data_IF_865165925663
#
_entry.id   IF_865165925663
#
_cell.length_a   1.000
_cell.length_b   1.000
_cell.length_c   1.000
_cell.angle_alpha   90.00
_cell.angle_beta   90.00
_cell.angle_gamma   90.00
#
_symmetry.space_group_name_H-M   'P 1'
#
loop_
_entity.id
_entity.type
_entity.pdbx_description
1 polymer ?
#
# COMPACT_ATOMS: atom_id res chain seq x y z
N UNK A 1 34.56 -40.12 -37.51
CA UNK A 1 33.67 -40.01 -37.84
C UNK A 1 33.38 -40.16 -36.58
N UNK A 2 32.91 -38.74 -35.89
CA UNK A 2 32.36 -38.28 -34.11
C UNK A 2 30.72 -38.16 -34.58
N UNK A 3 29.67 -39.51 -34.36
CA UNK A 3 28.86 -38.92 -34.08
C UNK A 3 27.83 -37.82 -33.04
N UNK A 4 27.51 -37.04 -33.04
CA UNK A 4 26.66 -35.85 -32.80
C UNK A 4 25.73 -36.77 -31.56
N UNK A 5 26.66 -36.43 -30.08
CA UNK A 5 25.07 -36.55 -28.62
C UNK A 5 24.19 -35.74 -29.09
N UNK A 6 22.83 -36.24 -29.44
CA UNK A 6 21.37 -35.59 -29.37
C UNK A 6 21.20 -35.78 -28.04
N UNK A 7 21.22 -34.05 -27.66
CA UNK A 7 20.31 -33.70 -26.28
C UNK A 7 19.18 -33.73 -26.74
N UNK A 8 18.08 -34.60 -25.82
CA UNK A 8 16.69 -34.89 -26.25
C UNK A 8 15.88 -33.25 -25.65
N UNK A 9 15.16 -32.59 -26.68
CA UNK A 9 14.40 -31.05 -26.26
C UNK A 9 13.62 -31.54 -25.04
N UNK A 10 13.90 -30.57 -24.94
CA UNK A 10 13.16 -30.26 -23.29
C UNK A 10 11.87 -29.51 -23.41
N UNK A 11 11.62 -29.78 -24.59
CA UNK A 11 9.76 -29.56 -24.99
C UNK A 11 8.61 -30.23 -24.36
N UNK A 12 9.25 -32.09 -24.07
CA UNK A 12 8.41 -32.86 -23.95
C UNK A 12 8.29 -33.24 -22.40
N UNK A 13 8.54 -32.69 -21.56
CA UNK A 13 8.21 -32.53 -19.97
C UNK A 13 7.07 -31.46 -19.94
N UNK A 14 7.07 -30.46 -20.38
CA UNK A 14 5.82 -29.57 -20.09
C UNK A 14 4.44 -30.06 -21.01
N UNK A 15 4.35 -30.76 -21.60
CA UNK A 15 3.44 -31.52 -22.58
C UNK A 15 2.61 -32.28 -21.59
N UNK A 16 3.46 -33.14 -20.46
CA UNK A 16 2.62 -33.73 -19.65
C UNK A 16 1.67 -32.55 -18.05
N UNK A 17 1.82 -31.25 -18.45
CA UNK A 17 1.01 -30.25 -17.32
C UNK A 17 -0.34 -30.34 -17.56
N UNK A 18 -1.04 -31.26 -17.93
CA UNK A 18 -2.44 -31.16 -17.62
C UNK A 18 -3.19 -31.24 -16.76
N UNK A 19 -4.32 -30.16 -16.42
CA UNK A 19 -4.56 -29.50 -15.16
C UNK A 19 -5.38 -30.83 -14.48
N UNK A 20 -5.09 -31.87 -14.54
CA UNK A 20 -5.62 -33.41 -13.96
C UNK A 20 -4.97 -33.65 -12.48
N UNK A 21 -5.46 -33.45 -11.24
CA UNK A 21 -4.85 -33.97 -9.94
C UNK A 21 -3.44 -33.82 -9.66
N UNK A 22 -3.92 -32.58 -8.95
CA UNK A 22 -3.25 -32.23 -8.02
C UNK A 22 -3.65 -32.37 -6.75
N UNK A 23 -3.24 -33.39 -5.69
CA UNK A 23 -3.81 -33.78 -5.03
C UNK A 23 -3.70 -33.29 -3.15
N UNK A 24 -2.18 -31.93 -3.44
CA UNK A 24 -2.63 -31.41 -2.15
C UNK A 24 -2.12 -30.26 -2.76
N UNK A 25 -2.21 -29.22 -1.39
CA UNK A 25 -1.75 -27.64 -1.58
C UNK A 25 -0.46 -27.64 -1.58
N UNK A 26 0.37 -27.97 -1.36
CA UNK A 26 1.90 -28.18 -1.22
C UNK A 26 2.67 -28.25 -2.61
N UNK A 27 1.77 -29.27 -3.65
CA UNK A 27 2.02 -29.34 -5.13
C UNK A 27 1.49 -28.49 -5.58
N UNK A 28 0.61 -28.08 -5.71
CA UNK A 28 0.18 -26.73 -6.45
C UNK A 28 1.04 -25.25 -6.20
N UNK A 29 1.22 -24.84 -4.80
CA UNK A 29 2.08 -24.19 -4.58
C UNK A 29 3.71 -24.42 -5.30
N UNK A 30 4.57 -25.46 -5.54
CA UNK A 30 5.55 -25.70 -6.01
C UNK A 30 5.13 -25.30 -7.28
N UNK A 31 4.03 -25.87 -7.96
CA UNK A 31 4.11 -25.55 -9.39
C UNK A 31 4.09 -24.43 -9.76
N UNK A 32 3.61 -23.00 -8.76
CA UNK A 32 3.31 -21.87 -9.16
C UNK A 32 4.84 -21.23 -8.99
N UNK A 33 5.36 -21.52 -8.16
CA UNK A 33 7.03 -21.55 -8.17
C UNK A 33 7.76 -21.92 -9.28
N UNK A 34 7.72 -22.91 -9.67
CA UNK A 34 8.43 -23.75 -11.38
C UNK A 34 8.21 -22.67 -12.15
N UNK A 35 7.01 -22.56 -12.46
CA UNK A 35 5.93 -21.23 -13.41
C UNK A 35 7.02 -20.34 -13.39
N UNK A 36 6.77 -19.63 -12.34
CA UNK A 36 7.74 -18.51 -12.18
C UNK A 36 9.43 -18.74 -12.83
N UNK A 37 9.66 -19.51 -12.27
CA UNK A 37 10.89 -19.99 -12.67
C UNK A 37 11.69 -20.06 -14.19
N UNK A 38 10.55 -20.60 -14.48
CA UNK A 38 10.53 -21.08 -16.36
C UNK A 38 10.10 -19.90 -16.80
N UNK A 39 9.17 -18.49 -16.23
CA UNK A 39 8.89 -17.62 -17.64
C UNK A 39 10.06 -16.79 -17.16
N UNK A 40 10.77 -16.62 -16.34
CA UNK A 40 12.07 -15.92 -15.98
C UNK A 40 13.66 -16.61 -16.69
N UNK A 41 13.48 -17.71 -16.85
CA UNK A 41 14.30 -18.69 -17.46
C UNK A 41 14.86 -18.25 -19.19
N UNK A 42 16.23 -18.19 -19.43
CA UNK A 42 16.49 -18.26 -20.64
C UNK A 42 15.59 -18.85 -21.42
N UNK A 43 15.06 -18.08 -22.59
CA UNK A 43 14.06 -18.34 -23.41
C UNK A 43 12.80 -18.41 -22.60
N UNK A 44 12.46 -18.17 -21.38
CA UNK A 44 10.89 -17.66 -21.01
C UNK A 44 10.24 -16.69 -21.46
N UNK A 45 9.31 -15.82 -20.68
CA UNK A 45 8.71 -14.53 -21.38
C UNK A 45 9.57 -13.66 -21.40
N UNK A 46 9.81 -12.63 -22.52
CA UNK A 46 10.51 -11.21 -22.66
C UNK A 46 10.34 -10.28 -21.48
N UNK A 47 9.04 -10.31 -21.28
CA UNK A 47 8.46 -9.18 -20.43
C UNK A 47 8.85 -9.42 -19.06
N UNK A 48 8.33 -10.81 -18.41
CA UNK A 48 9.07 -11.21 -16.77
C UNK A 48 10.39 -11.30 -16.74
N UNK A 49 11.03 -11.56 -18.11
CA UNK A 49 12.26 -11.35 -17.67
C UNK A 49 12.71 -10.04 -17.56
N UNK A 50 12.62 -9.03 -18.07
CA UNK A 50 12.77 -7.40 -18.30
C UNK A 50 12.61 -7.06 -16.67
N UNK A 51 11.78 -7.75 -16.42
CA UNK A 51 10.90 -6.86 -14.66
C UNK A 51 12.68 -6.91 -13.91
N UNK A 52 12.33 -6.04 -12.62
CA UNK A 52 13.41 -5.63 -11.65
C UNK A 52 12.46 -5.57 -10.24
N UNK A 53 13.01 -5.58 -9.50
CA UNK A 53 12.01 -5.02 -8.50
C UNK A 53 11.21 -3.83 -7.67
N UNK A 54 12.12 -2.80 -8.76
CA UNK A 54 11.30 -1.49 -8.84
C UNK A 54 10.48 -1.39 -10.04
N UNK A 55 10.30 -2.38 -11.18
CA UNK A 55 9.37 -2.10 -12.09
C UNK A 55 8.05 -2.97 -11.51
N UNK A 56 7.99 -3.89 -10.73
CA UNK A 56 6.86 -4.35 -10.01
C UNK A 56 5.98 -3.63 -8.91
N UNK A 57 7.21 -2.54 -8.00
CA UNK A 57 6.30 -2.31 -6.75
C UNK A 57 4.94 -1.76 -7.29
N UNK A 58 4.63 -1.20 -8.19
CA UNK A 58 3.36 -0.32 -9.17
C UNK A 58 2.16 -1.43 -9.22
N UNK A 59 2.78 -2.85 -9.40
CA UNK A 59 1.74 -3.75 -9.94
C UNK A 59 1.05 -3.99 -8.23
N UNK A 60 2.75 -4.60 -7.19
CA UNK A 60 2.01 -5.45 -5.93
C UNK A 60 1.10 -3.90 -4.93
N UNK A 61 1.16 -2.53 -4.95
CA UNK A 61 0.30 -1.75 -4.57
C UNK A 61 -1.72 -1.68 -5.85
N UNK A 62 -1.66 -1.93 -6.83
CA UNK A 62 -2.44 -2.19 -7.48
C UNK A 62 -2.96 -3.47 -7.15
N UNK A 63 -2.60 -4.65 -7.47
CA UNK A 63 -3.27 -5.78 -6.72
C UNK A 63 -3.79 -5.87 -5.08
N UNK A 64 -2.58 -5.09 -4.34
CA UNK A 64 -3.24 -4.53 -2.86
C UNK A 64 -4.62 -4.08 -2.94
N UNK A 65 -4.58 -2.94 -3.57
CA UNK A 65 -6.00 -2.56 -3.86
C UNK A 65 -7.07 -3.04 -4.37
N UNK A 66 -7.01 -3.58 -5.26
CA UNK A 66 -7.91 -4.95 -5.67
C UNK A 66 -8.37 -6.01 -4.83
N UNK A 67 -7.60 -6.58 -4.08
CA UNK A 67 -8.02 -7.47 -3.06
C UNK A 67 -9.04 -6.33 -2.15
N UNK A 68 -8.53 -5.50 -2.07
CA UNK A 68 -9.71 -4.20 -1.07
C UNK A 68 -10.52 -4.07 -1.66
N UNK A 69 -10.61 -4.19 -2.41
CA UNK A 69 -11.82 -3.29 -3.75
C UNK A 69 -12.87 -4.72 -3.67
N UNK A 70 -11.93 -5.83 -3.96
CA UNK A 70 -12.93 -6.89 -4.08
C UNK A 70 -13.50 -7.68 -2.34
N UNK A 71 -12.86 -7.41 -1.48
CA UNK A 71 -13.44 -7.39 -0.35
C UNK A 71 -14.47 -6.89 0.26
N UNK A 72 -14.32 -5.61 -0.31
CA UNK A 72 -15.72 -4.15 0.08
C UNK A 72 -16.58 -4.53 -0.86
N UNK A 73 -16.80 -4.92 -2.07
CA UNK A 73 -17.90 -5.70 -2.38
C UNK A 73 -18.12 -6.85 -2.35
N UNK A 74 -17.85 -7.74 -1.76
CA UNK A 74 -18.36 -9.28 -1.22
C UNK A 74 -18.00 -9.90 -2.50
N UNK A 75 -17.23 -9.50 -3.36
CA UNK A 75 -16.81 -10.56 -4.26
C UNK A 75 -15.52 -11.79 -4.42
N UNK A 76 -16.66 -12.52 -3.89
CA UNK A 76 -15.38 -13.96 -3.49
C UNK A 76 -14.52 -14.49 -4.41
N UNK A 77 -15.60 -14.55 -5.90
CA UNK A 77 -14.75 -14.46 -6.80
C UNK A 77 -13.74 -14.29 -7.72
N UNK A 78 -13.99 -12.92 -7.39
CA UNK A 78 -12.38 -11.71 -7.68
C UNK A 78 -11.82 -11.54 -6.67
N UNK A 79 -12.12 -11.80 -5.20
CA UNK A 79 -11.15 -12.06 -4.45
C UNK A 79 -10.22 -13.18 -4.35
N UNK A 80 -10.64 -14.21 -5.13
CA UNK A 80 -9.81 -15.53 -5.64
C UNK A 80 -8.46 -15.10 -6.60
N UNK A 81 -9.23 -14.92 -7.62
CA UNK A 81 -8.21 -13.91 -8.58
C UNK A 81 -7.07 -12.58 -7.85
N UNK A 82 -7.62 -11.92 -7.48
CA UNK A 82 -6.80 -10.93 -6.44
C UNK A 82 -6.02 -11.26 -5.66
N UNK A 83 -5.79 -12.34 -5.14
CA UNK A 83 -5.03 -13.10 -4.45
C UNK A 83 -4.03 -14.08 -4.25
N UNK A 84 -4.45 -14.38 -5.54
CA UNK A 84 -3.78 -15.10 -6.71
C UNK A 84 -2.66 -13.73 -7.30
N UNK A 85 -2.84 -12.95 -7.59
CA UNK A 85 -2.69 -12.17 -8.48
C UNK A 85 -1.41 -11.00 -6.99
N UNK A 86 -1.52 -11.17 -6.38
CA UNK A 86 -1.01 -10.84 -4.78
C UNK A 86 -0.20 -11.81 -4.43
N UNK A 87 -0.08 -12.87 -4.63
CA UNK A 87 0.75 -14.04 -4.02
C UNK A 87 1.88 -14.26 -5.77
N UNK A 88 1.40 -13.68 -7.01
CA UNK A 88 2.21 -13.96 -7.92
C UNK A 88 3.78 -12.88 -7.79
N UNK A 89 2.75 -11.33 -7.01
CA UNK A 89 4.22 -10.54 -7.01
C UNK A 89 4.87 -11.31 -5.67
N UNK A 90 4.53 -12.19 -4.67
CA UNK A 90 5.58 -12.79 -3.99
C UNK A 90 6.71 -13.57 -4.33
N UNK A 91 5.99 -14.61 -5.13
CA UNK A 91 6.45 -15.38 -6.36
C UNK A 91 7.93 -14.45 -7.15
N UNK A 92 7.01 -13.40 -7.46
CA UNK A 92 8.01 -12.95 -8.92
C UNK A 92 9.43 -11.98 -8.10
N UNK A 93 9.09 -11.50 -6.80
CA UNK A 93 10.59 -10.97 -5.95
C UNK A 93 10.97 -12.14 -4.86
N UNK A 94 10.90 -13.35 -5.21
CA UNK A 94 11.21 -14.12 -4.51
C UNK A 94 11.78 -14.82 -5.62
N UNK A 95 11.89 -14.96 -6.90
CA UNK A 95 12.74 -15.64 -8.07
C UNK A 95 13.48 -15.09 -8.67
N UNK A 96 13.49 -13.13 -8.63
CA UNK A 96 14.36 -12.16 -8.22
C UNK A 96 15.47 -12.58 -7.99
N UNK A 97 14.91 -12.18 -5.94
CA UNK A 97 15.88 -12.59 -4.90
C UNK A 97 17.33 -14.11 -5.16
N UNK A 98 16.34 -14.95 -5.64
CA UNK A 98 16.94 -16.06 -5.76
C UNK A 98 18.11 -16.16 -7.12
N UNK A 99 17.14 -15.08 -8.29
CA UNK A 99 18.36 -14.77 -9.42
C UNK A 99 19.75 -14.23 -9.55
N UNK A 100 19.78 -13.01 -7.86
CA UNK A 100 20.54 -12.60 -7.92
C UNK A 100 21.28 -13.11 -6.25
N UNK A 101 20.78 -13.82 -5.46
CA UNK A 101 21.65 -14.64 -4.61
C UNK A 101 21.21 -14.32 -3.71
N UNK A 102 20.19 -13.59 -3.38
CA UNK A 102 19.71 -13.08 -1.86
C UNK A 102 19.02 -13.85 -1.09
N UNK A 103 17.90 -14.23 -1.50
CA UNK A 103 17.41 -15.38 -0.95
C UNK A 103 16.20 -15.79 -1.59
N UNK A 104 15.62 -16.97 -1.59
CA UNK A 104 14.26 -17.84 -2.44
C UNK A 104 12.72 -18.05 -1.50
N UNK A 105 12.14 -18.03 -2.18
CA UNK A 105 10.46 -18.21 -1.36
C UNK A 105 10.77 -19.09 -0.35
N UNK A 106 11.86 -20.22 -0.25
CA UNK A 106 11.62 -21.38 0.87
C UNK A 106 12.16 -20.51 2.06
N UNK A 107 12.73 -19.52 2.03
CA UNK A 107 13.07 -18.50 3.39
C UNK A 107 12.13 -17.46 3.37
N UNK A 108 11.39 -17.51 2.54
CA UNK A 108 10.24 -16.42 2.77
C UNK A 108 9.22 -17.05 3.77
N UNK A 109 8.99 -18.56 3.33
CA UNK A 109 8.19 -19.54 3.78
C UNK A 109 8.47 -19.71 5.58
N UNK A 110 9.45 -20.00 5.46
CA UNK A 110 10.30 -20.41 7.24
C UNK A 110 9.96 -18.91 8.05
N UNK A 111 10.42 -18.04 7.29
CA UNK A 111 10.27 -16.61 8.06
C UNK A 111 9.19 -16.45 8.13
N UNK A 112 7.81 -16.54 7.84
CA UNK A 112 6.37 -16.15 7.65
C UNK A 112 6.24 -17.18 8.98
N UNK A 113 6.68 -18.43 8.54
CA UNK A 113 5.83 -19.74 9.37
C UNK A 113 6.73 -19.82 11.08
N UNK A 114 8.02 -19.58 11.20
CA UNK A 114 8.44 -19.32 12.50
C UNK A 114 8.01 -17.95 13.07
N UNK A 115 7.69 -16.69 12.25
CA UNK A 115 7.24 -15.90 12.84
C UNK A 115 5.86 -15.82 13.58
N UNK A 116 4.96 -17.09 12.60
CA UNK A 116 3.53 -16.93 13.18
C UNK A 116 3.83 -17.86 14.17
N UNK A 117 4.13 -19.43 14.80
CA UNK A 117 4.50 -19.73 15.89
C UNK A 117 4.96 -18.84 17.27
N UNK A 118 6.42 -17.81 16.51
CA UNK A 118 6.74 -17.36 17.69
C UNK A 118 6.11 -15.83 18.33
N UNK A 119 5.21 -15.53 17.56
CA UNK A 119 4.23 -14.46 17.53
C UNK A 119 2.74 -15.03 18.34
N UNK A 120 2.09 -16.33 18.49
CA UNK A 120 1.33 -16.89 19.21
C UNK A 120 1.71 -18.24 19.92
N UNK A 121 2.55 -17.27 21.10
CA UNK A 121 2.50 -18.35 21.81
C UNK A 121 1.92 -19.46 23.08
N UNK A 122 0.43 -18.60 22.43
CA UNK A 122 -0.87 -18.65 23.90
C UNK A 122 -1.47 -20.05 22.83
N UNK A 123 -1.29 -20.47 21.37
CA UNK A 123 -1.62 -21.24 20.48
C UNK A 123 -0.43 -22.59 20.64
N UNK A 124 1.01 -22.22 20.44
CA UNK A 124 1.77 -23.30 20.13
C UNK A 124 2.28 -23.56 21.55
N UNK A 125 2.29 -22.63 22.72
CA UNK A 125 3.17 -22.71 23.57
C UNK A 125 2.59 -22.44 24.61
N UNK A 126 3.00 -22.69 25.85
CA UNK A 126 2.66 -22.54 27.27
C UNK A 126 2.08 -21.14 27.82
N UNK A 127 1.86 -20.12 27.15
CA UNK A 127 1.14 -18.63 27.75
C UNK A 127 -0.04 -18.93 27.37
N UNK A 128 -0.98 -18.54 28.46
CA UNK A 128 -2.31 -18.17 27.97
C UNK A 128 -2.56 -17.19 28.21
N UNK A 129 -3.74 -16.75 27.10
CA UNK A 129 -4.47 -15.31 27.17
C UNK A 129 -6.10 -16.02 26.29
N UNK A 130 -6.56 -15.20 27.22
CA UNK A 130 -8.12 -15.96 26.89
C UNK A 130 -8.59 -14.64 25.86
N UNK A 131 -8.26 -13.31 25.97
CA UNK A 131 -9.08 -12.26 25.61
C UNK A 131 -7.93 -11.63 24.30
N UNK A 132 -9.16 -10.86 23.10
CA UNK A 132 -8.51 -10.67 22.15
C UNK A 132 -7.21 -8.94 22.69
N UNK A 133 -7.54 -8.68 23.54
CA UNK A 133 -6.59 -7.44 24.07
C UNK A 133 -5.53 -7.84 24.50
N UNK A 134 -5.62 -8.76 25.47
CA UNK A 134 -4.28 -9.53 25.93
C UNK A 134 -3.19 -10.44 24.96
N UNK A 135 -3.94 -10.65 24.07
CA UNK A 135 -2.89 -11.31 22.95
C UNK A 135 -2.37 -10.03 21.82
N UNK A 136 -2.87 -9.47 21.61
CA UNK A 136 -2.81 -7.90 21.34
C UNK A 136 -1.34 -7.33 22.20
N UNK A 137 -1.52 -6.82 23.45
CA UNK A 137 -0.39 -6.82 24.46
C UNK A 137 0.50 -7.22 24.53
N UNK A 138 0.26 -8.99 24.60
CA UNK A 138 1.74 -9.79 24.22
C UNK A 138 2.33 -9.77 22.95
N UNK A 139 1.80 -9.63 21.89
CA UNK A 139 2.37 -9.61 20.19
C UNK A 139 2.90 -8.15 20.10
N UNK A 140 2.82 -6.68 20.92
CA UNK A 140 3.47 -5.81 21.00
C UNK A 140 4.38 -5.81 21.52
N UNK A 141 4.75 -6.76 23.08
CA UNK A 141 5.92 -6.78 23.64
C UNK A 141 6.95 -8.05 22.87
N UNK A 142 6.13 -8.69 22.35
CA UNK A 142 7.39 -10.24 21.23
C UNK A 142 7.56 -9.00 20.19
N UNK A 143 7.39 -8.04 19.75
CA UNK A 143 7.81 -7.03 18.71
C UNK A 143 8.76 -6.19 19.07
N UNK A 144 8.72 -5.82 20.31
CA UNK A 144 9.65 -4.69 21.16
C UNK A 144 10.87 -6.07 21.68
N UNK A 145 11.21 -7.37 22.05
CA UNK A 145 11.78 -8.11 22.41
C UNK A 145 12.46 -8.29 20.84
N UNK A 146 12.08 -8.98 19.66
CA UNK A 146 12.65 -9.01 18.42
C UNK A 146 13.36 -7.92 17.82
N UNK A 147 12.63 -6.59 18.11
CA UNK A 147 13.56 -5.62 17.39
C UNK A 147 15.00 -5.22 18.80
N UNK A 148 14.81 -5.49 19.77
CA UNK A 148 16.02 -5.27 20.63
C UNK A 148 17.17 -6.09 20.32
N UNK A 149 16.67 -7.67 20.20
CA UNK A 149 17.66 -8.69 19.89
C UNK A 149 18.22 -8.00 18.46
N UNK A 150 17.17 -7.63 17.35
CA UNK A 150 18.03 -7.51 16.25
C UNK A 150 19.06 -6.40 16.36
N UNK A 151 19.04 -5.51 16.95
CA UNK A 151 20.11 -4.36 17.63
C UNK A 151 20.70 -4.43 18.60
N UNK A 152 21.16 -5.66 18.97
CA UNK A 152 22.09 -5.90 20.29
C UNK A 152 22.66 -6.85 19.36
N UNK A 153 22.31 -7.77 18.13
CA UNK A 153 22.92 -8.48 16.81
C UNK A 153 23.82 -7.42 15.90
N UNK A 154 23.36 -6.21 15.62
CA UNK A 154 24.07 -5.42 14.78
C UNK A 154 25.39 -4.73 14.93
N UNK A 155 25.48 -4.63 16.76
CA UNK A 155 26.29 -4.32 17.27
C UNK A 155 27.81 -4.56 17.50
N UNK A 156 27.60 -5.83 17.16
CA UNK A 156 29.20 -6.58 17.25
C UNK A 156 29.74 -7.31 15.99
N UNK A 157 31.08 -6.78 16.01
CA UNK A 157 32.06 -7.46 15.06
C UNK A 157 31.67 -8.86 14.79
N UNK A 158 31.34 -9.19 12.86
CA UNK A 158 31.35 -10.56 12.58
C UNK A 158 30.76 -11.67 12.85
N UNK A 159 29.95 -12.16 13.12
CA UNK A 159 29.73 -13.64 13.20
C UNK A 159 29.61 -14.21 11.41
N UNK A 160 30.29 -14.71 11.36
CA UNK A 160 30.74 -15.37 9.67
C UNK A 160 29.83 -16.31 9.77
N UNK A 161 28.94 -16.75 8.63
CA UNK A 161 28.21 -17.80 8.41
C UNK A 161 26.86 -17.86 9.07
N UNK A 162 25.69 -17.40 8.56
CA UNK A 162 24.43 -18.57 8.30
C UNK A 162 23.40 -16.89 8.39
N UNK A 163 23.76 -15.15 8.49
CA UNK A 163 22.63 -14.46 8.10
C UNK A 163 23.39 -13.64 7.43
N UNK A 164 23.89 -13.72 6.34
CA UNK A 164 24.49 -12.35 5.68
C UNK A 164 24.04 -12.23 4.31
N UNK A 165 23.20 -12.59 4.09
CA UNK A 165 22.84 -11.94 2.64
C UNK A 165 21.47 -11.24 2.58
N UNK A 166 21.36 -10.68 3.96
CA UNK A 166 20.12 -9.25 4.36
C UNK A 166 20.88 -8.21 4.26
N UNK A 167 22.00 -7.79 4.59
CA UNK A 167 22.72 -6.51 4.84
C UNK A 167 23.48 -5.90 4.03
N UNK A 168 24.16 -6.85 2.79
CA UNK A 168 25.60 -5.97 2.14
C UNK A 168 24.35 -4.81 1.27
N UNK A 169 25.41 -3.62 1.86
CA UNK A 169 24.79 -2.65 0.82
C UNK A 169 25.66 -2.59 -0.59
N UNK A 170 24.44 -1.89 -1.44
CA UNK A 170 24.78 -2.03 -3.22
C UNK A 170 25.73 -1.14 -3.17
N UNK A 171 27.21 -1.83 -3.72
CA UNK A 171 27.75 -1.16 -4.30
C UNK A 171 27.19 0.25 -5.87
N UNK A 172 27.29 1.41 -4.98
CA UNK A 172 26.99 2.24 -6.06
C UNK A 172 27.15 2.04 -7.51
N UNK A 173 26.71 2.28 -8.40
CA UNK A 173 26.77 2.28 -10.25
C UNK A 173 26.61 4.15 -10.04
N UNK A 174 27.95 4.43 -10.50
CA UNK A 174 27.37 5.97 -10.61
C UNK A 174 26.73 6.13 -11.58
N UNK A 175 25.92 7.57 -11.42
CA UNK A 175 24.93 7.89 -11.96
C UNK A 175 23.82 8.84 -11.36
N UNK A 176 24.26 10.22 -11.67
CA UNK A 176 23.16 11.23 -11.14
C UNK A 176 22.52 11.77 -9.71
N UNK A 177 23.09 12.55 -9.30
CA UNK A 177 23.12 13.26 -7.74
C UNK A 177 21.30 13.09 -7.74
N UNK A 178 20.96 12.99 -6.16
CA UNK A 178 20.17 13.62 -5.09
C UNK A 178 20.88 13.33 -3.57
N UNK A 179 20.22 14.48 -2.63
CA UNK A 179 21.41 15.04 -1.64
C UNK A 179 21.03 14.19 -0.66
N UNK A 180 22.14 14.06 -0.05
CA UNK A 180 21.59 13.05 1.60
C UNK A 180 21.55 13.61 2.38
N UNK A 181 20.27 13.81 2.74
CA UNK A 181 19.20 13.88 3.42
C UNK A 181 18.45 12.74 4.26
N UNK A 182 18.77 11.82 4.06
CA UNK A 182 17.97 10.81 4.38
C UNK A 182 18.57 9.52 5.33
N UNK A 183 19.67 10.04 5.89
CA UNK A 183 20.40 9.51 6.24
C UNK A 183 20.55 9.58 8.28
N UNK A 184 20.44 10.54 8.22
CA UNK A 184 20.51 11.33 9.52
C UNK A 184 19.26 11.02 10.24
N UNK A 185 18.18 11.03 9.54
CA UNK A 185 16.76 10.65 10.17
C UNK A 185 16.67 8.87 11.38
N UNK A 186 17.59 8.07 10.75
CA UNK A 186 17.11 7.42 10.90
C UNK A 186 18.04 6.07 12.59
N UNK A 187 19.46 6.81 12.80
CA UNK A 187 19.83 6.97 14.18
C UNK A 187 18.99 7.42 15.28
N UNK A 188 18.11 8.23 15.00
CA UNK A 188 17.29 9.26 16.47
C UNK A 188 15.93 8.38 16.91
N UNK A 189 15.57 7.60 15.63
CA UNK A 189 14.47 6.97 15.61
C UNK A 189 13.93 6.03 16.28
N UNK A 190 15.16 5.30 16.96
CA UNK A 190 14.98 3.75 17.28
C UNK A 190 14.66 3.77 19.09
N UNK A 191 14.49 4.61 19.52
CA UNK A 191 13.79 5.39 20.73
C UNK A 191 12.81 6.32 20.81
N UNK A 192 11.99 6.43 19.50
CA UNK A 192 10.95 6.70 19.35
C UNK A 192 9.70 5.77 19.73
N UNK A 193 8.64 5.95 20.68
CA UNK A 193 7.66 5.44 20.27
C UNK A 193 6.77 5.22 18.83
N UNK A 194 7.16 6.24 17.93
CA UNK A 194 6.79 6.29 16.50
C UNK A 194 7.34 5.21 15.43
N UNK A 195 8.89 5.05 16.02
CA UNK A 195 9.70 3.98 15.65
C UNK A 195 9.14 3.19 14.34
N UNK A 196 9.47 3.08 13.46
CA UNK A 196 9.22 1.56 12.56
C UNK A 196 7.58 1.52 12.12
N UNK A 197 6.69 2.76 11.76
CA UNK A 197 5.73 3.35 11.09
C UNK A 197 6.83 3.14 9.93
N UNK A 198 6.90 3.04 8.70
CA UNK A 198 6.66 3.16 7.21
C UNK A 198 6.16 4.35 6.86
N UNK A 199 7.45 5.16 6.29
CA UNK A 199 6.69 6.71 5.80
C UNK A 199 6.26 6.00 4.00
N UNK A 200 6.61 4.53 3.92
CA UNK A 200 6.13 4.34 2.53
C UNK A 200 4.52 3.62 2.27
N UNK A 201 4.06 3.88 3.25
CA UNK A 201 2.23 3.08 3.30
C UNK A 201 1.64 4.39 2.44
N UNK A 202 0.94 4.42 2.69
CA UNK A 202 -0.53 5.12 1.78
C UNK A 202 -0.52 6.49 3.22
N UNK A 203 -0.26 7.47 3.01
CA UNK A 203 -0.26 8.88 3.86
C UNK A 203 -1.66 8.45 4.99
N UNK A 204 -2.36 8.34 4.30
CA UNK A 204 -3.76 8.17 5.52
C UNK A 204 -3.63 6.83 6.56
N UNK A 205 -2.99 6.12 5.67
CA UNK A 205 -2.82 4.56 6.76
C UNK A 205 -1.58 4.98 7.15
N UNK A 206 -0.50 5.58 7.20
CA UNK A 206 0.85 6.41 8.26
C UNK A 206 0.14 7.00 8.92
N UNK A 207 -0.26 8.55 8.93
CA UNK A 207 -1.18 8.94 9.73
C UNK A 207 -1.94 8.05 10.71
N UNK A 208 -2.54 7.20 10.54
CA UNK A 208 -3.71 6.20 11.28
C UNK A 208 -2.52 5.57 12.19
N UNK A 209 -1.66 4.81 11.61
CA UNK A 209 -0.88 4.44 12.77
C UNK A 209 0.15 5.28 13.56
N UNK A 210 0.60 6.37 13.09
CA UNK A 210 1.53 7.47 13.86
C UNK A 210 0.26 7.93 14.97
N UNK A 211 -0.90 8.16 14.66
CA UNK A 211 -1.70 8.49 15.74
C UNK A 211 -2.24 7.47 16.50
N UNK A 212 -2.52 6.21 16.14
CA UNK A 212 -2.53 5.44 16.97
C UNK A 212 -1.59 4.81 17.86
N UNK A 213 0.01 4.93 17.64
CA UNK A 213 1.33 4.75 18.28
C UNK A 213 1.03 5.42 19.53
N UNK A 214 0.59 7.03 19.48
CA UNK A 214 0.98 8.47 20.37
C UNK A 214 -0.34 8.03 21.38
N UNK A 215 -1.60 7.18 20.59
CA UNK A 215 -2.72 6.62 21.22
C UNK A 215 -2.16 5.88 22.41
N UNK A 216 -1.30 5.13 22.32
CA UNK A 216 -0.98 3.89 23.22
C UNK A 216 0.11 4.62 24.64
N UNK A 217 0.65 5.39 24.07
CA UNK A 217 1.19 6.01 25.40
C UNK A 217 0.78 7.52 25.74
N UNK A 218 -0.82 7.60 25.59
CA UNK A 218 -1.45 8.38 26.36
C UNK A 218 -1.65 9.82 26.16
N UNK A 219 -0.97 9.96 24.68
CA UNK A 219 -1.46 11.01 23.46
C UNK A 219 -2.42 10.99 22.46
N UNK A 220 -3.83 11.37 23.52
CA UNK A 220 -4.91 10.90 22.34
C UNK A 220 -6.17 11.96 23.40
N UNK A 221 -7.09 12.07 22.59
CA UNK A 221 -8.16 12.91 22.49
C UNK A 221 -9.21 12.14 23.50
N UNK A 222 -9.98 12.91 24.65
CA UNK A 222 -10.42 12.17 25.88
C UNK A 222 -11.59 11.57 25.30
N UNK A 223 -12.04 12.52 24.61
CA UNK A 223 -13.59 12.47 23.65
C UNK A 223 -13.69 12.92 22.47
N UNK A 224 -14.23 12.22 21.22
CA UNK A 224 -14.37 12.89 20.41
C UNK A 224 -15.06 14.39 19.80
N UNK A 225 -15.14 15.10 20.86
CA UNK A 225 -15.42 16.33 20.51
C UNK A 225 -14.58 17.12 20.44
N UNK A 226 -13.39 16.74 21.25
CA UNK A 226 -12.08 17.72 21.12
C UNK A 226 -11.12 17.55 19.58
N UNK A 227 -11.31 16.18 18.89
CA UNK A 227 -10.74 16.23 17.39
C UNK A 227 -12.35 16.77 16.27
N UNK A 228 -13.35 17.41 16.84
CA UNK A 228 -13.86 18.29 15.95
C UNK A 228 -13.72 19.57 16.20
N UNK A 229 -13.93 20.01 17.45
CA UNK A 229 -12.93 21.46 18.02
C UNK A 229 -11.26 21.71 17.57
N UNK A 230 -10.80 20.95 17.30
CA UNK A 230 -9.17 20.62 16.29
C UNK A 230 -9.87 20.75 14.68
N UNK A 231 -10.44 20.15 14.47
CA UNK A 231 -11.10 20.44 12.93
C UNK A 231 -11.66 21.61 12.31
N UNK A 232 -12.31 22.26 13.59
CA UNK A 232 -12.95 23.52 13.45
C UNK A 232 -11.98 24.60 13.68
N UNK A 233 -10.76 24.77 14.93
CA UNK A 233 -9.08 25.37 14.53
C UNK A 233 -8.36 25.20 12.96
N UNK A 234 -8.33 24.00 12.80
CA UNK A 234 -7.32 23.75 11.26
C UNK A 234 -7.96 24.21 9.69
N UNK A 235 -9.87 24.40 10.08
CA UNK A 235 -10.50 25.05 8.85
C UNK A 235 -10.06 26.55 8.93
N UNK A 236 -10.18 27.16 10.37
CA UNK A 236 -10.02 28.57 10.49
C UNK A 236 -8.32 28.85 10.23
N UNK A 237 -7.61 28.08 10.25
CA UNK A 237 -5.91 28.82 9.78
C UNK A 237 -5.72 28.47 8.49
N UNK A 238 -6.94 27.32 7.77
CA UNK A 238 -6.69 27.36 6.28
C UNK A 238 -7.15 28.27 5.62
N UNK A 239 -8.62 29.14 6.35
CA UNK A 239 -8.96 30.06 5.96
C UNK A 239 -8.39 31.27 5.84
N UNK A 240 -7.36 31.95 7.20
CA UNK A 240 -6.22 32.87 7.28
C UNK A 240 -5.61 32.65 6.10
N UNK A 241 -5.26 31.69 6.13
CA UNK A 241 -3.86 31.56 4.75
C UNK A 241 -4.36 31.75 3.34
N UNK A 242 -5.89 31.54 2.97
CA UNK A 242 -6.40 31.54 1.51
C UNK A 242 -6.41 33.34 1.98
N UNK A 243 -6.65 33.86 2.51
CA UNK A 243 -7.21 35.51 2.81
C UNK A 243 -5.74 36.03 1.53
N UNK A 244 -4.70 36.01 1.69
CA UNK A 244 -3.31 36.16 0.99
C UNK A 244 -3.37 35.37 -0.20
N UNK A 245 -4.36 35.06 -0.31
CA UNK A 245 -4.56 33.98 -1.85
C UNK A 245 -5.34 35.48 -3.02
N UNK A 246 -4.74 35.68 -4.35
CA UNK A 246 -5.39 36.60 -4.84
C UNK A 246 -6.43 35.86 -5.44
N UNK A 247 -7.55 36.71 -5.04
CA UNK A 247 -9.19 36.01 -5.35
C UNK A 247 -9.51 34.87 -6.40
N UNK A 248 -9.56 33.61 -6.08
CA UNK A 248 -9.73 32.42 -6.56
C UNK A 248 -11.13 32.40 -7.27
N UNK A 249 -11.12 33.45 -8.51
CA UNK A 249 -12.48 32.95 -10.07
C UNK A 249 -12.45 31.51 -10.15
N UNK A 250 -13.65 30.92 -9.52
CA UNK A 250 -14.06 29.58 -9.98
C UNK A 250 -13.75 29.97 -11.71
N UNK A 251 -13.87 30.87 -12.35
CA UNK A 251 -14.43 30.59 -14.08
C UNK A 251 -13.13 30.36 -14.68
N UNK A 252 -11.78 30.52 -13.82
CA UNK A 252 -10.87 31.00 -14.78
C UNK A 252 -10.03 29.60 -14.35
N UNK A 253 -10.38 28.60 -13.15
CA UNK A 253 -9.84 27.36 -12.78
C UNK A 253 -11.02 26.28 -13.51
N UNK A 254 -11.84 25.92 -14.71
CA UNK A 254 -12.18 25.02 -15.20
C UNK A 254 -11.80 24.58 -16.58
N UNK A 255 -10.59 24.79 -16.75
CA UNK A 255 -10.05 24.25 -18.33
C UNK A 255 -8.38 23.98 -18.00
N UNK A 256 -8.46 22.78 -18.07
CA UNK A 256 -7.02 21.49 -18.13
C UNK A 256 -6.22 21.61 -16.96
N UNK A 257 -7.11 21.25 -15.62
CA UNK A 257 -6.32 21.76 -14.20
C UNK A 257 -5.94 19.98 -13.60
N UNK A 258 -4.93 19.53 -14.57
CA UNK A 258 -4.77 18.05 -13.53
C UNK A 258 -3.56 18.54 -12.57
N UNK A 259 -3.13 17.02 -11.68
CA UNK A 259 -2.22 17.45 -10.36
C UNK A 259 -1.05 17.93 -11.52
N UNK A 260 -0.62 17.89 -12.41
CA UNK A 260 0.53 18.43 -13.59
C UNK A 260 -0.18 19.28 -14.30
N UNK A 261 -0.85 19.85 -14.29
CA UNK A 261 -1.53 20.84 -15.16
C UNK A 261 -1.11 22.66 -15.30
N UNK A 262 -1.31 22.48 -17.01
CA UNK A 262 -0.94 24.10 -16.98
C UNK A 262 -1.71 25.02 -16.11
N UNK A 263 -1.67 25.97 -15.41
CA UNK A 263 -2.93 26.79 -14.83
C UNK A 263 -2.92 27.10 -13.03
N UNK A 264 -1.51 26.69 -12.56
CA UNK A 264 -1.33 27.01 -11.53
C UNK A 264 -2.53 28.55 -11.38
N UNK A 265 -3.02 28.27 -10.15
CA UNK A 265 -2.97 29.94 -9.18
C UNK A 265 -1.91 30.56 -8.96
N UNK A 266 -1.48 31.73 -9.20
CA UNK A 266 -0.13 31.93 -9.06
C UNK A 266 -0.09 32.76 -7.61
N UNK A 267 -0.04 31.56 -6.88
CA UNK A 267 0.24 31.71 -5.35
C UNK A 267 1.93 31.82 -4.95
N UNK A 268 2.36 32.42 -4.55
CA UNK A 268 4.16 32.37 -3.98
C UNK A 268 4.47 31.29 -3.30
N UNK A 269 5.51 31.05 -3.51
CA UNK A 269 5.85 29.62 -3.02
C UNK A 269 5.28 29.64 -1.15
N UNK A 270 5.76 30.62 -0.86
CA UNK A 270 5.99 30.46 0.95
C UNK A 270 4.24 30.71 0.98
N UNK A 271 2.98 31.08 0.49
CA UNK A 271 1.80 30.68 0.36
C UNK A 271 1.24 29.26 0.54
N UNK A 272 1.91 28.97 -0.96
CA UNK A 272 1.79 27.50 -1.12
C UNK A 272 2.05 26.60 -0.07
N UNK A 273 3.58 26.52 0.67
CA UNK A 273 3.57 25.90 1.62
C UNK A 273 2.83 25.92 2.70
N UNK A 274 2.35 27.27 3.20
CA UNK A 274 1.51 27.24 4.47
C UNK A 274 0.09 26.22 4.02
N UNK A 275 -0.67 26.50 2.79
CA UNK A 275 -1.57 26.11 3.09
C UNK A 275 -1.42 24.54 2.46
N UNK A 276 -0.38 23.78 2.02
CA UNK A 276 -0.17 22.39 2.00
C UNK A 276 0.08 21.71 3.93
N UNK A 277 0.44 22.24 4.59
CA UNK A 277 0.47 22.52 5.76
C UNK A 277 -0.79 22.41 6.82
N UNK A 278 -1.89 23.26 6.27
CA UNK A 278 -3.44 23.96 6.69
C UNK A 278 -4.01 22.15 6.20
N UNK A 279 -3.89 21.82 4.71
CA UNK A 279 -4.56 21.12 4.10
C UNK A 279 -4.20 19.43 5.18
N UNK A 280 -3.06 19.62 5.01
CA UNK A 280 -2.38 18.33 5.66
C UNK A 280 -2.96 18.34 7.02
N UNK A 281 -2.95 19.34 8.00
CA UNK A 281 -3.00 19.45 9.16
C UNK A 281 -5.25 18.76 8.93
N UNK A 282 -5.31 19.06 8.16
CA UNK A 282 -7.27 19.09 7.95
C UNK A 282 -7.51 17.13 7.85
N UNK A 283 -6.01 16.84 7.12
CA UNK A 283 -6.66 15.13 6.76
C UNK A 283 -6.03 14.39 7.67
N UNK A 284 -5.22 14.73 8.67
CA UNK A 284 -4.13 14.03 10.11
C UNK A 284 -5.06 14.39 10.67
N UNK A 285 -5.98 15.37 10.81
CA UNK A 285 -7.24 15.31 11.97
C UNK A 285 -8.47 14.36 11.70
N UNK A 286 -8.85 14.24 10.48
CA UNK A 286 -9.71 13.66 9.59
C UNK A 286 -9.65 11.77 9.89
N UNK A 287 -8.26 11.61 9.40
CA UNK A 287 -7.91 10.07 10.07
C UNK A 287 -7.81 9.95 11.44
N UNK A 288 -8.08 11.14 12.43
CA UNK A 288 -7.65 10.92 13.59
C UNK A 288 -9.29 10.24 14.46
N UNK A 289 -9.93 11.39 13.80
CA UNK A 289 -11.41 10.80 13.80
C UNK A 289 -12.29 9.84 13.18
N UNK A 290 -11.48 9.14 12.37
CA UNK A 290 -11.78 8.01 11.06
C UNK A 290 -11.27 6.74 12.82
N UNK A 291 -10.13 6.97 13.28
CA UNK A 291 -9.72 6.12 14.15
C UNK A 291 -10.19 6.02 15.80
N UNK A 292 -10.61 7.10 15.98
CA UNK A 292 -11.69 7.16 17.00
C UNK A 292 -12.82 6.59 17.01
N UNK A 293 -13.62 6.36 15.81
CA UNK A 293 -14.71 5.53 15.54
C UNK A 293 -14.36 4.11 15.34
N UNK A 294 -13.24 3.80 15.51
CA UNK A 294 -12.35 2.34 15.05
C UNK A 294 -12.63 2.47 13.40
N UNK A 295 -12.84 3.23 12.07
CA UNK A 295 -13.21 3.08 10.47
C UNK A 295 -11.47 2.94 10.28
N UNK A 296 -11.30 2.63 9.06
CA UNK A 296 -10.19 3.00 8.20
C UNK A 296 -10.41 3.95 7.25
N UNK A 297 -9.41 4.69 7.51
CA UNK A 297 -9.59 6.33 6.71
C UNK A 297 -9.54 5.51 5.00
N UNK A 298 -8.40 4.86 4.71
CA UNK A 298 -8.55 4.69 3.25
C UNK A 298 -9.37 3.93 2.60
N UNK A 299 -9.94 2.76 3.54
CA UNK A 299 -11.29 2.26 2.69
C UNK A 299 -12.15 2.98 2.78
N UNK A 300 -12.54 4.27 3.93
CA UNK A 300 -13.59 5.20 4.10
C UNK A 300 -13.73 5.84 3.07
N UNK A 301 -12.48 6.92 2.21
CA UNK A 301 -12.15 7.17 1.95
C UNK A 301 -12.50 6.95 0.00
N UNK A 302 -12.21 5.16 -0.07
CA UNK A 302 -12.35 4.47 -1.06
C UNK A 302 -13.48 4.26 -1.95
N UNK A 303 -14.49 3.79 -0.89
CA UNK A 303 -15.88 3.91 -0.70
C UNK A 303 -16.41 5.18 -1.34
N UNK A 304 -16.10 6.54 -1.33
CA UNK A 304 -15.95 7.54 -1.57
C UNK A 304 -16.10 8.00 -2.86
N UNK A 305 -15.17 7.68 -3.23
CA UNK A 305 -14.43 7.57 -4.36
C UNK A 305 -14.84 6.82 -5.49
N UNK A 306 -15.71 5.54 -4.79
CA UNK A 306 -16.15 4.69 -6.00
C UNK A 306 -17.65 5.30 -6.07
N UNK A 307 -18.50 5.55 -4.82
CA UNK A 307 -19.16 6.58 -4.80
C UNK A 307 -19.69 7.73 -5.81
N UNK A 308 -18.24 8.65 -6.15
CA UNK A 308 -18.61 9.42 -6.85
C UNK A 308 -18.16 9.25 -8.02
N UNK A 309 -17.62 8.04 -8.64
CA UNK A 309 -17.46 7.54 -9.75
C UNK A 309 -18.91 7.15 -10.90
N UNK A 310 -19.55 6.16 -9.65
CA UNK A 310 -20.92 5.67 -10.14
C UNK A 310 -22.01 6.81 -10.54
N UNK A 311 -21.58 7.71 -9.53
CA UNK A 311 -22.96 9.26 -9.91
C UNK A 311 -22.69 9.81 -11.03
N UNK A 312 -21.29 9.65 -11.05
CA UNK A 312 -20.71 11.46 -12.06
C UNK A 312 -20.93 10.34 -13.46
N UNK A 313 -20.85 8.45 -13.39
CA UNK A 313 -21.09 7.90 -14.85
C UNK A 313 -22.71 7.83 -15.10
N UNK A 314 -23.42 8.03 -13.76
CA UNK A 314 -24.92 8.25 -14.43
C UNK A 314 -25.34 9.19 -14.70
N UNK A 315 -24.34 10.36 -14.36
CA UNK A 315 -24.66 11.43 -15.00
C UNK A 315 -24.54 11.80 -16.67
N UNK A 316 -23.38 10.70 -17.39
CA UNK A 316 -22.72 11.09 -18.73
C UNK A 316 -23.40 10.46 -19.40
N UNK A 317 -24.00 9.09 -18.95
CA UNK A 317 -25.39 8.58 -19.11
C UNK A 317 -26.46 9.09 -19.34
N UNK A 318 -27.34 9.88 -18.80
CA UNK A 318 -27.91 10.78 -18.76
C UNK A 318 -27.77 12.07 -20.33
N UNK A 319 -26.74 13.04 -19.93
CA UNK A 319 -26.26 13.93 -20.74
C UNK A 319 -26.28 12.86 -22.37
N UNK A 320 -25.31 11.63 -22.27
CA UNK A 320 -25.32 10.88 -23.46
C UNK A 320 -26.51 10.59 -24.12
N UNK A 321 -27.59 10.50 -23.47
CA UNK A 321 -29.00 9.90 -23.45
C UNK A 321 -29.85 11.26 -24.31
N UNK A 322 -29.55 12.87 -24.19
CA UNK A 322 -29.86 13.81 -24.89
C UNK A 322 -28.56 14.39 -25.92
N UNK A 323 -27.56 13.41 -25.99
CA UNK A 323 -26.47 13.31 -27.57
C UNK A 323 -25.70 15.10 -27.15
N UNK A 324 -25.72 14.95 -25.72
CA UNK A 324 -24.40 16.02 -24.81
C UNK A 324 -23.55 15.27 -24.18
N UNK A 325 -22.34 16.17 -24.29
CA UNK A 325 -21.49 15.31 -23.24
C UNK A 325 -21.14 16.06 -21.77
N UNK A 326 -20.50 16.11 -21.18
CA UNK A 326 -20.55 16.78 -19.64
C UNK A 326 -20.07 18.31 -19.99
N UNK A 327 -18.99 18.56 -21.13
CA UNK A 327 -18.58 19.86 -21.23
C UNK A 327 -19.64 20.97 -22.06
N UNK A 328 -20.79 20.06 -21.94
CA UNK A 328 -21.44 21.14 -22.80
C UNK A 328 -23.18 21.02 -21.64
N UNK A 329 -22.93 21.06 -20.51
CA UNK A 329 -24.28 20.88 -19.64
C UNK A 329 -23.45 22.45 -18.70
N UNK A 330 -24.55 23.10 -18.37
CA UNK A 330 -24.16 24.21 -17.59
C UNK A 330 -23.98 23.33 -15.87
N UNK A 331 -22.95 24.78 -15.18
CA UNK A 331 -22.93 23.94 -13.61
C UNK A 331 -24.27 23.46 -13.15
N UNK A 332 -25.27 24.46 -13.11
CA UNK A 332 -26.82 24.14 -12.70
C UNK A 332 -27.26 22.98 -13.07
N UNK A 333 -27.18 22.43 -14.00
CA UNK A 333 -27.48 21.49 -14.94
C UNK A 333 -26.75 20.30 -14.22
N UNK A 334 -25.66 20.31 -14.21
CA UNK A 334 -24.88 19.21 -13.06
C UNK A 334 -25.12 19.21 -11.76
N UNK A 335 -25.20 20.25 -11.28
CA UNK A 335 -26.07 20.07 -9.81
C UNK A 335 -26.88 19.64 -9.90
N UNK A 336 -27.77 19.65 -10.63
CA UNK A 336 -29.50 19.26 -10.83
C UNK A 336 -29.60 17.27 -10.86
N UNK A 337 -28.27 17.07 -12.09
CA UNK A 337 -28.52 15.27 -12.21
C UNK A 337 -27.71 14.91 -11.03
N UNK A 338 -26.80 15.42 -10.69
CA UNK A 338 -25.84 15.33 -9.45
C UNK A 338 -26.77 15.01 -8.00
N UNK A 339 -27.01 15.85 -7.68
CA UNK A 339 -28.67 15.77 -6.43
C UNK A 339 -29.25 14.41 -7.04
N UNK A 340 -30.17 14.40 -8.68
CA UNK A 340 -30.99 13.15 -8.92
C UNK A 340 -29.74 11.55 -8.90
N UNK A 341 -28.80 11.90 -8.86
CA UNK A 341 -27.95 10.30 -8.66
C UNK A 341 -28.00 9.91 -7.91
N UNK A 342 -27.80 11.13 -6.59
CA UNK A 342 -27.76 10.96 -5.07
C UNK A 342 -29.19 10.16 -4.64
N UNK A 343 -30.58 10.73 -4.91
CA UNK A 343 -31.58 10.39 -4.21
C UNK A 343 -31.77 8.72 -4.80
N UNK A 344 -31.49 8.39 -6.43
CA UNK A 344 -31.36 6.89 -7.10
C UNK A 344 -30.55 6.01 -5.62
N UNK A 345 -29.71 6.18 -4.85
CA UNK A 345 -28.95 5.18 -4.17
C UNK A 345 -29.51 5.92 -2.58
N UNK A 346 -30.27 6.54 -2.38
CA UNK A 346 -31.30 6.13 -1.11
C UNK A 346 -32.17 4.30 -1.17
N UNK A 347 -31.70 3.96 0.02
CA UNK A 347 -32.63 2.69 -0.28
C UNK A 347 -33.55 3.39 0.50
N UNK A 348 -35.23 2.38 0.03
CA UNK A 348 -36.43 2.99 -0.14
C UNK A 348 -36.75 2.48 1.51
#
# INVERSE_FOLDING_TARGET
METPVSSPPLLLEFASFTLNRMSTTGERFERAVQIMARLRAPGGCPWDREQTFDTIKPYTLEETYEVLEAIDNRDWPELTGELGDLLLQVLFYSQMASEEGHFSVDDVLDRLSNKLVDRHPHVFGEVKAYTPAEVLRNWEALKAEEKKKRLAVGGGEKAEQADDAVTRPLQRAQGAGHPAEDVADQAGDAQSVLAGVSSKMPALMEAYKLSSRAAHVGFDWPEIEGLFAKLEEETLELREELKAVPALSSKDQLVGKGIAGSGKPQVPPEVRERLENEVGDLFFVMVNIARFLALDPESALRKTNRKFKRRFQWMEERLRASGRAPQQASMDELETLWQKAKQQEKPA
#
